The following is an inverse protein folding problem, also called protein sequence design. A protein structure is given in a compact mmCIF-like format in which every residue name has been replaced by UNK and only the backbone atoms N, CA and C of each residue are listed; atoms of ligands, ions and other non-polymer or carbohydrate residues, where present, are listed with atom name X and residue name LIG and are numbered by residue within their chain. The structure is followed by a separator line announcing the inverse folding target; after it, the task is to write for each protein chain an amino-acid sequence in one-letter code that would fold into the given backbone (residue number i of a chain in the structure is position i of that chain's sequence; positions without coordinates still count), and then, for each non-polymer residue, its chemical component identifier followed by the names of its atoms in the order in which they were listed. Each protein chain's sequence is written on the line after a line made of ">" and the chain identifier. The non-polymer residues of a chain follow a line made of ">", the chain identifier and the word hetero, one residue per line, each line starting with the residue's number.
data_IF_255689044458
#
_entry.id   IF_255689044458
#
_cell.length_a   1.000
_cell.length_b   1.000
_cell.length_c   1.000
_cell.angle_alpha   90.00
_cell.angle_beta   90.00
_cell.angle_gamma   90.00
#
_symmetry.space_group_name_H-M   'P 1'
#
loop_
_entity.id
_entity.type
_entity.pdbx_description
1 polymer ?
#
# COMPACT_ATOMS: atom_id res chain seq x y z
N UNK A 1 10.66 31.15 3.59
CA UNK A 1 11.66 30.21 2.78
C UNK A 1 12.27 28.93 4.01
N UNK A 2 13.21 30.05 4.58
CA UNK A 2 14.69 28.95 5.66
C UNK A 2 13.52 28.38 6.46
N UNK A 3 12.49 28.42 6.96
CA UNK A 3 11.99 28.00 8.36
C UNK A 3 10.95 26.66 8.22
N UNK A 4 10.79 26.53 6.87
CA UNK A 4 10.02 25.56 6.16
C UNK A 4 10.92 24.63 5.79
N UNK A 5 12.13 24.88 5.44
CA UNK A 5 13.21 24.01 5.02
C UNK A 5 13.61 23.34 6.11
N UNK A 6 14.11 24.02 7.09
CA UNK A 6 14.25 23.33 8.83
C UNK A 6 13.27 22.26 9.20
N UNK A 7 11.68 22.49 8.79
CA UNK A 7 10.97 21.92 9.45
C UNK A 7 10.72 20.87 8.18
N UNK A 8 11.28 20.61 6.85
CA UNK A 8 10.95 19.54 5.98
C UNK A 8 12.17 18.53 6.75
N UNK A 9 13.59 19.00 6.98
CA UNK A 9 14.52 18.59 6.83
C UNK A 9 14.80 17.40 8.44
N UNK A 10 14.15 18.05 9.48
CA UNK A 10 14.32 17.56 10.34
C UNK A 10 12.65 16.00 10.54
N UNK A 11 11.72 17.05 10.10
CA UNK A 11 10.42 16.00 9.66
C UNK A 11 10.20 14.97 8.61
N UNK A 12 11.20 15.10 7.96
CA UNK A 12 10.51 14.70 6.44
C UNK A 12 11.03 12.68 6.59
N UNK A 13 11.44 12.16 7.05
CA UNK A 13 11.97 10.97 7.44
C UNK A 13 10.96 10.30 8.23
N UNK A 14 10.35 11.25 9.49
CA UNK A 14 9.49 10.78 10.29
C UNK A 14 8.04 10.79 9.55
N UNK A 15 7.29 11.87 8.54
CA UNK A 15 6.21 11.38 7.78
C UNK A 15 6.10 10.53 7.07
N UNK A 16 7.39 10.37 6.11
CA UNK A 16 7.38 9.33 5.25
C UNK A 16 7.18 7.67 6.09
N UNK A 17 8.29 7.36 7.06
CA UNK A 17 8.31 6.29 7.64
C UNK A 17 6.54 6.28 8.07
N UNK A 18 6.41 6.98 9.03
CA UNK A 18 5.19 7.38 9.73
C UNK A 18 4.03 6.87 8.70
N UNK A 19 3.71 7.54 7.63
CA UNK A 19 2.68 6.93 6.24
C UNK A 19 2.77 5.58 5.90
N UNK A 20 4.32 5.09 5.94
CA UNK A 20 4.16 3.75 5.32
C UNK A 20 4.09 2.62 6.03
N UNK A 21 4.26 3.34 7.56
CA UNK A 21 3.86 2.11 8.93
C UNK A 21 2.46 2.51 8.59
N UNK A 22 1.62 3.32 8.98
CA UNK A 22 0.31 3.50 8.84
C UNK A 22 -0.46 2.50 7.74
N UNK A 23 0.11 2.88 6.40
CA UNK A 23 -0.48 1.83 5.20
C UNK A 23 -0.23 0.65 5.65
N UNK A 24 0.98 0.19 6.02
CA UNK A 24 1.40 -1.43 6.67
C UNK A 24 0.32 -1.73 7.61
N UNK A 25 -0.04 -1.20 8.72
CA UNK A 25 -0.92 -1.38 10.01
C UNK A 25 -2.30 -1.67 9.37
N UNK A 26 -2.80 -0.14 8.06
CA UNK A 26 -4.09 -0.93 7.91
C UNK A 26 -4.30 -2.01 6.44
N UNK A 27 -3.30 -2.08 6.02
CA UNK A 27 -3.10 -3.26 5.16
C UNK A 27 -3.26 -4.56 5.51
N UNK A 28 -2.81 -4.88 7.10
CA UNK A 28 -2.65 -6.03 6.98
C UNK A 28 -4.31 -5.99 7.79
N UNK A 29 -4.66 -4.82 8.84
CA UNK A 29 -5.96 -5.16 9.55
C UNK A 29 -7.27 -5.05 8.31
N UNK A 30 -7.14 -4.63 6.72
CA UNK A 30 -7.98 -5.23 6.28
C UNK A 30 -7.73 -6.90 4.93
N UNK A 31 -6.27 -6.94 5.06
CA UNK A 31 -6.16 -8.55 4.78
C UNK A 31 -6.71 -9.43 5.10
N UNK A 32 -6.65 -8.92 6.82
CA UNK A 32 -7.25 -10.18 7.86
C UNK A 32 -8.52 -10.05 8.04
N UNK A 33 -9.33 -9.24 8.00
CA UNK A 33 -10.64 -8.88 7.76
C UNK A 33 -11.02 -9.72 6.56
N UNK A 34 -10.41 -9.36 5.41
CA UNK A 34 -11.16 -9.84 4.30
C UNK A 34 -10.76 -11.55 4.27
N UNK A 35 -9.71 -12.06 5.11
CA UNK A 35 -8.92 -13.32 4.91
C UNK A 35 -10.30 -14.19 5.38
N UNK A 36 -10.56 -13.59 6.62
CA UNK A 36 -12.05 -14.17 7.57
C UNK A 36 -13.07 -14.28 6.72
N UNK A 37 -13.44 -12.84 6.38
CA UNK A 37 -14.72 -12.95 5.32
C UNK A 37 -15.00 -13.60 4.38
N UNK A 38 -13.92 -14.09 3.91
CA UNK A 38 -14.24 -14.66 2.48
C UNK A 38 -13.82 -16.41 2.72
N UNK A 39 -13.50 -16.69 3.97
CA UNK A 39 -13.43 -18.34 4.48
C UNK A 39 -15.00 -18.64 4.68
N UNK A 40 -15.38 -17.66 5.48
CA UNK A 40 -16.77 -17.74 5.98
C UNK A 40 -17.95 -17.26 5.36
N UNK A 41 -17.65 -17.07 4.08
CA UNK A 41 -19.26 -16.43 3.33
C UNK A 41 -19.70 -17.88 2.58
N UNK A 42 -21.08 -17.92 3.13
CA UNK A 42 -21.80 -18.45 2.14
C UNK A 42 -22.76 -18.10 1.35
N UNK A 43 -22.35 -18.71 -0.78
CA UNK A 43 -22.77 -17.85 -1.64
C UNK A 43 -23.92 -18.73 -1.91
N UNK A 44 -24.51 -19.38 -1.28
CA UNK A 44 -26.10 -19.83 -1.51
C UNK A 44 -26.75 -19.12 -0.80
N UNK A 45 -26.70 -17.87 -0.51
CA UNK A 45 -27.83 -17.09 0.60
C UNK A 45 -28.19 -16.28 -0.67
N UNK A 46 -27.11 -15.76 -1.43
CA UNK A 46 -27.47 -14.39 -2.04
C UNK A 46 -28.36 -14.92 -3.42
N UNK A 47 -29.52 -13.98 -3.60
CA UNK A 47 -30.01 -13.74 -4.66
C UNK A 47 -29.69 -13.43 -5.92
N UNK A 48 -29.14 -12.22 -5.82
CA UNK A 48 -28.28 -11.51 -7.06
C UNK A 48 -27.10 -11.66 -7.20
N UNK A 49 -26.65 -11.58 -8.13
CA UNK A 49 -25.19 -11.63 -8.44
C UNK A 49 -24.49 -10.61 -8.00
N UNK A 50 -25.12 -9.71 -8.41
CA UNK A 50 -24.51 -7.70 -7.86
C UNK A 50 -24.06 -7.73 -6.03
N UNK A 51 -25.32 -8.24 -5.59
CA UNK A 51 -25.23 -8.26 -4.19
C UNK A 51 -23.82 -8.86 -3.73
N UNK A 52 -23.95 -9.97 -4.02
CA UNK A 52 -22.51 -10.76 -3.57
C UNK A 52 -21.52 -10.54 -4.00
N UNK A 53 -21.03 -9.53 -5.44
CA UNK A 53 -20.37 -9.19 -6.26
C UNK A 53 -19.59 -7.76 -5.35
N UNK A 54 -20.79 -6.81 -5.01
CA UNK A 54 -20.86 -5.86 -4.09
C UNK A 54 -19.87 -6.41 -2.39
N UNK A 55 -20.34 -7.46 -1.87
CA UNK A 55 -20.01 -8.01 -0.72
C UNK A 55 -18.66 -8.64 -1.07
N UNK A 56 -18.47 -9.33 -2.38
CA UNK A 56 -16.40 -9.53 -2.10
C UNK A 56 -15.87 -8.67 -2.62
N UNK A 57 -16.19 -7.75 -3.31
CA UNK A 57 -15.19 -6.66 -3.93
C UNK A 57 -14.93 -5.29 -2.71
N UNK A 58 -15.59 -5.45 -1.26
CA UNK A 58 -15.62 -4.33 -0.64
C UNK A 58 -13.80 -4.61 -0.10
N UNK A 59 -13.49 -3.12 0.45
CA UNK A 59 -11.98 -3.89 1.44
C UNK A 59 -10.98 -3.48 0.33
N UNK A 60 -11.16 -4.58 -0.39
CA UNK A 60 -9.88 -5.33 -1.49
C UNK A 60 -9.33 -4.63 -2.45
N UNK A 61 -9.98 -3.10 -2.63
CA UNK A 61 -9.47 -1.82 -3.02
C UNK A 61 -8.56 -0.77 -2.57
N UNK A 62 -8.67 -0.95 -1.38
CA UNK A 62 -7.72 -0.64 -0.39
C UNK A 62 -6.61 -1.59 -0.08
N UNK A 63 -6.42 -2.62 -0.10
CA UNK A 63 -5.53 -3.50 -0.52
C UNK A 63 -5.01 -3.05 -1.73
N UNK A 64 -4.71 -3.67 -2.78
CA UNK A 64 -4.86 -2.79 -4.25
C UNK A 64 -4.15 -1.11 -3.91
N UNK A 65 -4.46 -0.10 -3.57
CA UNK A 65 -4.45 1.04 -3.67
C UNK A 65 -3.28 1.40 -2.49
N UNK A 66 -3.03 0.33 -1.45
CA UNK A 66 -2.04 0.32 -0.38
C UNK A 66 -0.93 -0.36 -1.16
N UNK A 67 -1.02 -1.49 -1.99
CA UNK A 67 -0.05 -1.90 -2.43
C UNK A 67 0.73 -1.20 -3.83
N UNK A 68 -0.19 -0.90 -4.40
CA UNK A 68 0.42 0.08 -5.58
C UNK A 68 0.81 1.72 -5.69
N UNK A 69 0.61 2.25 -4.53
CA UNK A 69 1.26 3.52 -3.94
C UNK A 69 2.20 3.33 -2.80
N UNK A 70 2.19 2.32 -2.30
CA UNK A 70 3.33 2.41 -1.16
C UNK A 70 4.78 3.09 -1.42
N UNK A 71 5.26 1.81 -3.34
CA UNK A 71 6.46 2.45 -3.45
C UNK A 71 6.34 4.01 -3.48
N UNK A 72 5.57 5.09 -4.53
CA UNK A 72 5.24 5.73 -4.92
C UNK A 72 6.21 6.81 -3.56
N UNK A 73 5.08 6.54 -2.74
CA UNK A 73 5.46 7.61 -1.36
C UNK A 73 6.67 7.35 -0.93
N UNK A 74 7.38 5.94 -1.12
CA UNK A 74 9.26 4.97 -0.93
C UNK A 74 9.93 6.02 -1.80
N UNK A 75 8.93 6.45 -2.98
CA UNK A 75 9.92 7.42 -3.83
C UNK A 75 10.03 8.73 -3.12
N UNK A 76 8.78 9.34 -3.47
CA UNK A 76 8.93 11.03 -3.37
C UNK A 76 9.33 10.99 -1.90
N UNK A 77 9.62 10.37 -0.67
CA UNK A 77 10.82 10.37 0.14
C UNK A 77 12.21 10.06 0.05
N UNK A 78 12.77 9.71 -0.93
CA UNK A 78 13.71 9.74 -1.47
C UNK A 78 14.08 10.72 -2.32
N UNK A 79 13.13 11.19 -3.36
CA UNK A 79 13.51 13.02 -4.15
C UNK A 79 13.62 14.08 -3.05
N UNK A 80 12.28 13.99 -1.93
CA UNK A 80 12.63 15.46 -0.75
C UNK A 80 13.89 15.12 -0.46
N UNK A 81 14.15 13.99 0.31
CA UNK A 81 16.37 13.71 0.75
C UNK A 81 16.78 14.29 0.43
N UNK A 82 17.03 13.73 -0.98
CA UNK A 82 17.95 14.47 -2.19
C UNK A 82 17.70 15.55 -2.40
N UNK A 83 16.59 16.32 -2.71
CA UNK A 83 16.94 17.87 -2.95
C UNK A 83 16.99 18.34 -1.34
N UNK A 84 16.58 18.09 -0.23
CA UNK A 84 17.01 18.80 0.54
C UNK A 84 18.81 18.85 1.03
N UNK A 85 19.41 17.80 1.28
CA UNK A 85 20.83 17.50 0.48
C UNK A 85 21.00 18.13 -0.60
N UNK A 86 20.77 19.00 -1.47
CA UNK A 86 21.23 19.71 -2.51
C UNK A 86 21.29 20.96 -2.47
N UNK A 87 19.81 21.30 -1.69
CA UNK A 87 19.85 22.76 -1.12
C UNK A 87 20.73 23.32 0.44
N UNK A 88 20.85 21.92 1.13
CA UNK A 88 22.05 22.65 2.17
C UNK A 88 23.12 22.71 1.34
N UNK A 89 23.79 21.46 0.43
CA UNK A 89 25.09 22.49 0.03
C UNK A 89 25.31 23.32 -1.33
N UNK A 90 24.21 24.17 -1.35
CA UNK A 90 24.22 25.20 -2.65
C UNK A 90 24.15 26.00 -1.01
N UNK A 91 24.30 25.92 0.06
CA UNK A 91 23.84 27.29 0.96
C UNK A 91 25.19 26.70 2.12
N UNK A 92 25.72 25.80 2.20
CA UNK A 92 27.23 25.65 2.72
C UNK A 92 28.22 26.67 2.57
N UNK A 93 28.51 27.52 1.76
CA UNK A 93 29.38 28.61 1.52
C UNK A 93 30.59 27.90 0.82
N UNK A 94 30.71 26.73 0.85
CA UNK A 94 31.96 25.98 0.18
C UNK A 94 32.96 24.99 1.19
N UNK A 95 32.48 24.59 2.56
CA UNK A 95 33.01 23.69 3.68
C UNK A 95 32.08 22.50 2.64
N UNK A 96 32.32 21.43 2.04
CA UNK A 96 31.73 20.44 1.79
C UNK A 96 32.21 19.19 2.37
N UNK A 97 30.94 19.19 4.01
CA UNK A 97 31.50 17.27 4.48
C UNK A 97 30.38 16.56 3.31
N UNK A 98 31.38 15.86 2.62
CA UNK A 98 31.32 14.38 1.52
C UNK A 98 30.64 13.11 2.47
N UNK A 99 30.98 13.10 4.08
CA UNK A 99 30.53 12.38 4.74
C UNK A 99 29.09 12.45 5.03
N UNK A 100 28.74 13.79 5.78
CA UNK A 100 27.51 14.73 6.04
C UNK A 100 26.74 13.92 4.85
N UNK A 101 26.61 14.56 3.20
CA UNK A 101 26.17 14.02 2.14
C UNK A 101 25.71 12.73 1.52
N UNK A 102 27.02 11.72 2.26
CA UNK A 102 26.70 10.36 2.16
C UNK A 102 25.58 9.96 3.06
N UNK A 103 25.70 10.29 4.18
CA UNK A 103 25.06 9.87 5.08
C UNK A 103 23.23 10.24 4.94
N UNK A 104 22.87 11.35 4.55
CA UNK A 104 21.66 12.23 3.77
C UNK A 104 21.57 11.12 2.86
N UNK A 105 21.84 11.01 1.41
CA UNK A 105 21.51 10.29 0.49
C UNK A 105 21.47 8.54 1.50
N UNK A 106 21.86 8.24 2.30
CA UNK A 106 21.84 6.69 3.05
C UNK A 106 19.96 6.61 3.56
N UNK A 107 19.90 7.71 4.27
CA UNK A 107 18.66 8.32 4.69
C UNK A 107 17.43 8.16 4.05
N UNK A 108 17.82 8.50 2.80
CA UNK A 108 16.81 8.95 1.58
C UNK A 108 16.42 7.23 0.82
N UNK A 109 17.39 6.92 0.55
CA UNK A 109 17.21 5.72 0.14
C UNK A 109 16.35 4.52 0.91
N UNK A 110 16.55 4.10 2.41
CA UNK A 110 16.02 3.98 3.18
C UNK A 110 14.39 3.81 2.84
N UNK A 111 13.78 5.37 2.94
CA UNK A 111 12.42 5.24 2.47
C UNK A 111 11.49 4.61 1.36
N UNK A 112 12.58 4.82 0.24
CA UNK A 112 12.11 3.71 -0.89
C UNK A 112 12.28 1.74 -0.52
N UNK A 113 13.30 1.63 0.39
CA UNK A 113 13.24 0.31 0.27
C UNK A 113 12.16 -0.48 1.67
N UNK A 114 11.60 0.69 2.64
CA UNK A 114 10.73 0.30 3.22
C UNK A 114 9.00 0.62 2.45
N UNK A 115 9.36 1.39 1.68
CA UNK A 115 7.87 1.54 0.59
C UNK A 115 8.07 0.30 -0.45
N UNK A 116 8.58 -0.25 -0.47
CA UNK A 116 8.87 -1.50 -1.50
C UNK A 116 8.57 -2.79 -0.71
N UNK A 117 8.91 -2.82 0.79
CA UNK A 117 9.14 -3.79 1.62
C UNK A 117 7.28 -3.92 2.00
N UNK A 118 6.86 -2.39 2.17
CA UNK A 118 5.00 -2.19 2.48
C UNK A 118 4.17 -3.53 1.02
N UNK A 119 4.96 -2.92 -0.34
CA UNK A 119 4.09 -3.05 -1.69
C UNK A 119 3.92 -4.35 -1.89
N UNK A 120 4.96 -5.13 -1.88
CA UNK A 120 5.06 -6.38 -1.97
C UNK A 120 4.25 -7.55 -1.87
N UNK A 121 4.24 -7.54 -0.14
CA UNK A 121 2.95 -8.14 0.19
C UNK A 121 1.71 -8.11 0.05
N UNK A 122 1.80 -6.67 0.58
CA UNK A 122 -0.30 -5.94 -0.18
C UNK A 122 -0.42 -6.78 -1.34
N UNK A 123 0.83 -6.36 -2.56
CA UNK A 123 0.16 -7.13 -3.86
C UNK A 123 -0.41 -8.68 -3.91
N UNK A 124 0.70 -9.27 -2.85
CA UNK A 124 0.65 -10.50 -3.14
C UNK A 124 -0.68 -11.18 -2.31
N UNK A 125 -0.93 -10.71 -1.15
CA UNK A 125 -2.50 -10.57 -0.60
C UNK A 125 -3.52 -10.68 -1.26
N UNK A 126 -3.36 -9.39 -2.14
CA UNK A 126 -4.39 -8.89 -2.73
C UNK A 126 -5.06 -9.83 -3.99
N UNK A 127 -3.71 -10.53 -4.61
CA UNK A 127 -3.72 -10.99 -5.54
C UNK A 127 -4.80 -12.30 -5.09
N UNK A 128 -4.16 -13.08 -3.77
CA UNK A 128 -4.81 -14.12 -3.17
C UNK A 128 -6.34 -13.87 -2.90
N UNK A 129 -5.95 -12.89 -2.22
CA UNK A 129 -7.83 -12.39 -1.79
C UNK A 129 -8.77 -12.36 -3.52
N UNK A 130 -8.17 -11.86 -4.47
CA UNK A 130 -8.89 -11.68 -6.02
C UNK A 130 -9.06 -12.76 -6.29
N UNK A 131 -8.36 -13.63 -6.07
CA UNK A 131 -8.48 -15.04 -6.97
C UNK A 131 -9.68 -15.83 -5.89
N UNK A 132 -9.39 -15.67 -4.25
CA UNK A 132 -10.51 -16.24 -3.39
C UNK A 132 -12.00 -15.73 -3.91
N UNK A 133 -12.35 -14.05 -4.25
CA UNK A 133 -13.69 -13.51 -4.62
C UNK A 133 -13.89 -14.06 -5.88
N UNK A 134 -13.01 -14.41 -7.11
CA UNK A 134 -13.31 -15.18 -8.25
C UNK A 134 -13.90 -16.52 -8.31
N UNK A 135 -13.26 -17.13 -7.48
CA UNK A 135 -13.40 -18.81 -7.14
C UNK A 135 -15.03 -18.88 -6.73
N UNK A 136 -15.74 -17.67 -5.27
CA UNK A 136 -16.61 -17.77 -5.02
C UNK A 136 -18.01 -17.42 -5.68
N UNK A 137 -17.42 -16.31 -6.68
CA UNK A 137 -17.82 -15.74 -7.80
C UNK A 137 -18.49 -17.01 -8.70
N UNK A 138 -18.14 -17.82 -9.03
CA UNK A 138 -17.76 -19.30 -9.70
C UNK A 138 -18.58 -20.13 -9.27
N UNK A 139 -18.29 -20.47 -7.70
CA UNK A 139 -19.27 -21.36 -7.33
C UNK A 139 -21.24 -21.04 -7.42
N UNK A 140 -21.23 -20.02 -7.32
CA UNK A 140 -22.85 -19.26 -6.62
C UNK A 140 -23.40 -19.24 -8.31
N UNK A 141 -22.55 -18.83 -9.47
CA UNK A 141 -22.51 -18.94 -10.58
C UNK A 141 -23.05 -20.87 -11.53
N UNK A 142 -22.25 -21.65 -10.87
CA UNK A 142 -22.36 -22.91 -11.05
C UNK A 142 -23.68 -23.34 -9.77
N UNK A 143 -23.89 -23.16 -8.95
CA UNK A 143 -25.44 -23.93 -8.45
C UNK A 143 -26.36 -23.24 -9.00
N UNK A 144 -26.86 -21.73 -9.44
CA UNK A 144 -28.14 -21.53 -10.22
C UNK A 144 -27.82 -21.60 -11.15
N UNK A 145 -27.14 -21.77 -11.90
CA UNK A 145 -26.95 -22.29 -13.05
C UNK A 145 -27.62 -24.17 -13.17
N UNK A 146 -27.35 -24.77 -11.94
CA UNK A 146 -27.65 -25.78 -12.64
C UNK A 146 -28.84 -25.94 -12.16
N UNK A 147 -29.82 -24.77 -10.90
CA UNK A 147 -31.21 -24.54 -10.69
C UNK A 147 -32.24 -24.40 -11.88
N UNK A 148 -31.65 -23.96 -12.87
CA UNK A 148 -32.15 -23.90 -14.49
C UNK A 148 -32.36 -24.71 -15.18
N UNK A 149 -31.62 -25.57 -15.01
CA UNK A 149 -31.95 -26.87 -15.92
C UNK A 149 -32.30 -28.43 -15.49
N UNK A 150 -32.75 -28.14 -14.22
CA UNK A 150 -33.43 -29.18 -12.85
C UNK A 150 -35.08 -28.69 -13.13
N UNK A 151 -35.62 -27.50 -13.83
CA UNK A 151 -37.00 -27.06 -13.55
C UNK A 151 -37.45 -27.31 -15.11
#
# INVERSE_FOLDING_TARGET
>A
MPQLFEFLHNYIDYIILGLLGLMSFLMIWFVIERFIFLSKINVAHYTNIHELDIDLQRNLTIISTIGSNAPYVGLLGTVIGILLTFYELGHSGGDIDAAAIMLNLSLALKATAVGILVAIPSMVFYNGLSRKVEVNRLKWKALNGQKNIGA
#
